data_IF_010292923477
#
_entry.id   IF_010292923477
#
_cell.length_a   1.000
_cell.length_b   1.000
_cell.length_c   1.000
_cell.angle_alpha   90.00
_cell.angle_beta   90.00
_cell.angle_gamma   90.00
#
_symmetry.space_group_name_H-M   'P 1'
#
loop_
_entity.id
_entity.type
_entity.pdbx_description
1 polymer ?
#
# COMPACT_ATOMS: atom_id res chain seq x y z
N UNK A 1 -22.32 24.05 63.30
CA UNK A 1 -22.93 22.88 63.35
C UNK A 1 -23.84 23.15 62.21
N UNK A 2 -23.41 22.50 61.03
CA UNK A 2 -23.90 22.46 59.80
C UNK A 2 -24.79 21.58 59.66
N UNK A 3 -26.32 21.59 59.62
CA UNK A 3 -27.29 20.43 59.12
C UNK A 3 -27.20 20.13 57.39
N UNK A 4 -27.50 18.99 57.45
CA UNK A 4 -27.20 17.94 56.35
C UNK A 4 -28.74 17.94 56.01
N UNK A 5 -28.92 18.80 55.05
CA UNK A 5 -30.18 18.12 53.77
C UNK A 5 -29.99 17.09 53.21
N UNK A 6 -30.99 15.89 53.72
CA UNK A 6 -30.78 14.86 52.54
C UNK A 6 -31.94 15.52 50.84
N UNK A 7 -31.27 15.74 49.91
CA UNK A 7 -32.24 15.73 48.47
C UNK A 7 -32.39 14.15 48.46
N UNK A 8 -34.06 13.62 47.78
CA UNK A 8 -34.30 12.65 47.42
C UNK A 8 -33.53 12.34 45.86
N UNK A 9 -32.74 10.79 46.27
CA UNK A 9 -32.31 10.50 44.77
C UNK A 9 -33.69 10.29 43.91
N UNK A 10 -33.46 11.00 42.32
CA UNK A 10 -34.62 10.72 41.57
C UNK A 10 -34.49 9.40 41.33
N UNK A 11 -35.49 8.84 41.08
CA UNK A 11 -36.04 7.24 40.25
C UNK A 11 -35.32 7.65 38.96
N UNK A 12 -34.07 7.77 38.52
CA UNK A 12 -34.46 7.44 36.51
C UNK A 12 -34.87 6.14 36.21
N UNK A 13 -36.19 6.27 35.70
CA UNK A 13 -36.92 4.81 35.01
C UNK A 13 -36.19 5.49 33.37
N UNK A 14 -35.42 3.96 33.10
CA UNK A 14 -34.44 3.73 32.47
C UNK A 14 -35.93 3.46 31.43
N UNK A 15 -36.79 4.00 30.15
CA UNK A 15 -37.72 3.67 29.17
C UNK A 15 -37.10 2.68 27.94
N UNK A 16 -37.52 1.46 28.19
CA UNK A 16 -36.78 0.65 27.04
C UNK A 16 -37.90 0.88 26.19
N UNK A 17 -37.13 1.55 24.97
CA UNK A 17 -37.84 1.79 24.01
C UNK A 17 -37.77 0.46 23.08
N UNK A 18 -38.15 -0.27 22.82
CA UNK A 18 -38.45 -1.74 22.02
C UNK A 18 -38.81 -0.69 20.48
N UNK A 19 -37.60 -0.66 19.78
CA UNK A 19 -37.28 0.37 18.63
C UNK A 19 -37.94 -1.37 17.78
N UNK A 20 -39.03 -1.50 17.42
CA UNK A 20 -39.73 -2.58 16.34
C UNK A 20 -38.73 -2.31 14.61
N UNK A 21 -37.87 -3.18 14.20
CA UNK A 21 -37.12 -3.33 13.73
C UNK A 21 -37.94 -2.93 12.26
N UNK A 22 -37.86 -1.53 11.80
CA UNK A 22 -37.78 -1.34 10.53
C UNK A 22 -36.73 -1.97 9.97
N UNK A 23 -36.66 -3.03 8.86
CA UNK A 23 -35.50 -2.97 8.33
C UNK A 23 -35.42 -1.70 7.11
N UNK A 24 -34.45 -0.86 7.46
CA UNK A 24 -34.31 0.74 6.09
C UNK A 24 -33.60 -0.32 5.47
N UNK A 25 -33.98 -0.68 4.25
CA UNK A 25 -33.39 -1.12 3.39
C UNK A 25 -32.37 0.00 3.07
N UNK A 26 -31.10 -0.11 3.15
CA UNK A 26 -30.01 0.98 2.63
C UNK A 26 -29.91 0.51 1.11
N UNK A 27 -30.96 0.67 0.30
CA UNK A 27 -30.79 0.51 -1.22
C UNK A 27 -29.50 1.53 -1.42
N UNK A 28 -28.43 0.62 -1.80
CA UNK A 28 -26.95 1.08 -2.55
C UNK A 28 -27.27 1.45 -4.01
N UNK A 29 -28.13 3.02 -4.30
CA UNK A 29 -28.14 3.58 -5.26
C UNK A 29 -26.86 3.06 -6.49
N UNK A 30 -27.44 2.40 -6.61
CA UNK A 30 -27.09 1.39 -7.80
C UNK A 30 -26.18 2.70 -9.03
N UNK A 31 -24.70 2.62 -9.31
CA UNK A 31 -23.48 3.10 -9.40
C UNK A 31 -24.21 3.31 -10.87
N UNK A 32 -24.52 4.81 -11.81
CA UNK A 32 -24.84 4.87 -12.84
C UNK A 32 -23.18 4.52 -14.24
N UNK A 33 -22.27 4.63 -13.10
CA UNK A 33 -21.28 3.85 -13.91
C UNK A 33 -21.26 2.68 -14.59
N UNK A 34 -20.71 2.48 -16.08
CA UNK A 34 -20.71 1.30 -16.71
C UNK A 34 -19.97 0.42 -16.09
N UNK A 35 -20.73 -1.03 -16.06
CA UNK A 35 -20.01 -1.89 -15.65
C UNK A 35 -18.66 -2.31 -16.70
N UNK A 36 -17.17 -2.76 -15.94
CA UNK A 36 -16.11 -2.70 -16.48
C UNK A 36 -15.99 -4.34 -16.88
N UNK A 37 -16.12 -4.48 -18.09
CA UNK A 37 -15.82 -5.93 -18.45
C UNK A 37 -14.70 -6.34 -18.64
N UNK A 38 -13.93 -7.69 -18.54
CA UNK A 38 -12.44 -8.40 -18.99
C UNK A 38 -12.25 -7.95 -20.45
N UNK A 39 -13.42 -7.31 -21.23
CA UNK A 39 -13.12 -6.95 -22.67
C UNK A 39 -12.29 -5.97 -22.31
N UNK A 40 -13.31 -4.56 -21.64
CA UNK A 40 -12.90 -3.62 -21.66
C UNK A 40 -11.20 -3.38 -20.67
N UNK A 41 -10.63 -4.50 -20.03
CA UNK A 41 -9.25 -4.58 -19.06
C UNK A 41 -8.37 -4.78 -20.65
N UNK A 42 -9.05 -5.98 -20.95
CA UNK A 42 -7.52 -6.09 -22.38
C UNK A 42 -7.62 -4.66 -23.55
N UNK A 43 -8.27 -4.57 -23.58
CA UNK A 43 -8.24 -3.19 -24.36
C UNK A 43 -7.80 -2.68 -23.68
N UNK A 44 -8.14 -2.18 -22.68
CA UNK A 44 -6.83 -0.81 -21.54
C UNK A 44 -5.53 -1.40 -21.94
N UNK A 45 -5.32 -2.34 -21.49
CA UNK A 45 -3.49 -2.90 -21.17
C UNK A 45 -3.11 -2.36 -22.64
N UNK A 46 -3.78 -1.96 -23.86
CA UNK A 46 -3.14 -2.02 -24.45
C UNK A 46 -3.00 -0.33 -25.21
N UNK A 47 -4.75 0.36 -25.03
CA UNK A 47 -4.40 1.54 -25.26
C UNK A 47 -4.13 2.59 -23.99
N UNK A 48 -3.96 2.27 -22.67
CA UNK A 48 -3.86 3.02 -21.23
C UNK A 48 -2.46 2.86 -20.83
N UNK A 49 -0.88 3.02 -22.20
CA UNK A 49 0.55 2.81 -21.80
C UNK A 49 1.31 3.40 -22.04
N UNK A 50 2.23 4.06 -21.25
CA UNK A 50 3.39 4.22 -21.31
C UNK A 50 4.25 3.73 -21.46
N UNK A 51 4.20 2.83 -22.26
CA UNK A 51 5.59 2.24 -23.46
C UNK A 51 6.06 2.89 -24.50
N UNK A 52 7.10 2.52 -24.80
CA UNK A 52 7.52 3.53 -25.41
C UNK A 52 7.73 4.88 -25.80
N UNK A 53 7.13 5.76 -24.20
CA UNK A 53 7.48 6.99 -24.39
C UNK A 53 8.43 7.69 -24.22
N UNK A 54 9.28 6.81 -23.19
CA UNK A 54 10.80 7.20 -22.98
C UNK A 54 12.02 6.45 -23.88
N UNK A 55 11.83 5.63 -25.14
CA UNK A 55 12.03 5.04 -26.16
C UNK A 55 11.68 3.45 -25.44
N UNK A 56 12.19 2.55 -26.36
CA UNK A 56 12.54 1.02 -26.10
C UNK A 56 13.24 0.73 -25.30
N UNK A 57 14.30 1.08 -25.03
CA UNK A 57 14.77 0.33 -23.87
C UNK A 57 15.06 1.27 -22.77
N UNK A 58 13.76 1.87 -22.09
CA UNK A 58 13.66 2.21 -21.26
C UNK A 58 13.41 1.26 -20.37
N UNK A 59 13.98 1.45 -18.91
CA UNK A 59 13.59 0.74 -17.47
C UNK A 59 13.25 1.45 -16.42
N UNK A 60 12.66 2.55 -16.36
CA UNK A 60 12.89 3.22 -15.31
C UNK A 60 11.25 3.92 -15.41
N UNK A 61 10.61 4.15 -16.60
CA UNK A 61 8.91 4.26 -16.64
C UNK A 61 8.93 5.52 -15.95
N UNK A 62 7.65 5.96 -15.07
CA UNK A 62 7.46 7.25 -14.73
C UNK A 62 8.62 7.77 -13.92
N UNK A 63 9.84 6.81 -13.36
CA UNK A 63 10.89 8.00 -12.54
C UNK A 63 11.21 8.78 -13.54
N UNK A 64 11.16 8.70 -14.97
CA UNK A 64 11.85 9.52 -15.72
C UNK A 64 11.17 11.07 -15.41
N UNK A 65 9.87 11.26 -14.84
CA UNK A 65 9.08 12.46 -14.58
C UNK A 65 10.05 13.26 -13.15
N UNK A 66 11.07 12.88 -12.76
CA UNK A 66 11.84 13.43 -11.63
C UNK A 66 12.89 13.80 -12.17
N UNK A 67 12.97 14.81 -12.82
CA UNK A 67 13.71 15.72 -13.59
C UNK A 67 15.16 16.45 -12.21
N UNK A 68 16.09 16.66 -12.57
CA UNK A 68 16.79 17.82 -12.14
C UNK A 68 16.27 19.30 -11.19
N UNK A 69 15.33 19.61 -12.32
CA UNK A 69 14.35 20.82 -11.78
C UNK A 69 12.75 20.39 -10.88
N UNK A 70 12.55 19.21 -10.75
CA UNK A 70 11.46 18.55 -10.19
C UNK A 70 12.24 17.77 -9.05
N UNK A 71 13.16 17.81 -8.81
CA UNK A 71 14.40 17.49 -7.36
C UNK A 71 14.46 19.40 -6.77
N UNK A 72 15.21 19.86 -7.79
CA UNK A 72 15.04 21.27 -6.98
C UNK A 72 13.50 21.84 -6.52
N UNK A 73 12.82 22.02 -7.24
CA UNK A 73 11.34 22.37 -7.08
C UNK A 73 10.95 21.68 -5.64
N UNK A 74 11.17 20.40 -5.60
CA UNK A 74 10.99 19.45 -4.16
C UNK A 74 11.67 20.06 -2.93
N UNK A 75 13.07 20.37 -3.26
CA UNK A 75 13.81 20.92 -2.40
C UNK A 75 13.61 22.19 -1.83
N UNK A 76 12.96 23.27 -2.79
CA UNK A 76 12.77 24.51 -2.10
C UNK A 76 11.64 24.24 -1.35
N UNK A 77 10.57 23.54 -1.04
CA UNK A 77 9.68 23.30 -0.43
C UNK A 77 9.81 22.87 1.07
N UNK A 78 11.06 23.21 1.66
CA UNK A 78 11.64 22.76 3.06
C UNK A 78 11.44 24.21 3.70
N UNK A 79 10.90 24.41 4.61
CA UNK A 79 11.06 25.67 5.03
C UNK A 79 11.71 25.36 6.36
N UNK A 80 10.82 24.89 7.59
CA UNK A 80 11.09 24.52 8.90
C UNK A 80 12.10 23.26 9.58
N UNK A 81 12.60 22.48 8.10
CA UNK A 81 13.44 21.44 8.17
C UNK A 81 12.83 20.34 9.26
N UNK A 82 11.60 20.10 9.30
CA UNK A 82 11.24 18.98 9.87
C UNK A 82 11.12 18.11 9.12
N UNK A 83 11.33 16.83 9.39
CA UNK A 83 11.09 15.63 9.05
C UNK A 83 10.01 14.42 9.81
N UNK A 84 9.48 13.80 8.69
CA UNK A 84 8.15 12.84 9.61
C UNK A 84 8.37 11.72 8.41
N UNK A 85 8.47 10.41 9.53
CA UNK A 85 8.77 8.94 9.20
C UNK A 85 7.49 8.78 8.02
N UNK A 86 7.25 8.60 7.13
CA UNK A 86 6.24 7.46 6.42
C UNK A 86 6.31 5.79 6.41
N UNK A 87 7.32 5.57 6.56
CA UNK A 87 7.53 4.17 7.26
C UNK A 87 6.67 3.79 8.70
N UNK A 88 6.17 2.60 7.92
CA UNK A 88 5.56 1.43 9.39
C UNK A 88 6.87 1.36 10.23
N UNK A 89 6.72 1.07 11.71
CA UNK A 89 7.35 0.43 12.34
C UNK A 89 7.69 -0.86 11.80
N UNK A 90 9.07 -1.12 12.39
CA UNK A 90 9.34 -3.18 11.92
C UNK A 90 9.02 -3.66 12.57
N UNK A 91 7.67 -4.32 12.41
CA UNK A 91 6.87 -5.34 13.19
C UNK A 91 7.36 -6.53 12.86
N UNK A 92 8.35 -7.48 14.23
CA UNK A 92 8.79 -8.55 14.65
C UNK A 92 7.90 -9.56 15.00
N UNK A 93 6.91 -9.56 15.46
CA UNK A 93 5.66 -10.41 15.69
C UNK A 93 4.85 -10.93 14.58
N UNK A 94 4.89 -12.87 14.44
CA UNK A 94 4.38 -13.01 13.52
C UNK A 94 2.61 -12.41 13.90
N UNK A 95 2.09 -12.28 13.08
CA UNK A 95 0.18 -12.08 12.98
C UNK A 95 -0.36 -12.48 11.76
N UNK A 96 -1.99 -12.75 11.99
CA UNK A 96 -2.73 -13.20 10.90
C UNK A 96 -2.68 -11.88 9.17
N UNK A 97 -2.44 -10.48 9.80
CA UNK A 97 -2.25 -9.73 8.83
C UNK A 97 -0.33 -9.39 8.24
N UNK A 98 0.62 -9.73 9.30
CA UNK A 98 1.53 -9.80 9.34
C UNK A 98 2.43 -11.60 9.25
N UNK A 99 2.60 -12.23 8.53
CA UNK A 99 3.05 -13.55 8.27
C UNK A 99 4.63 -13.72 8.14
N UNK A 100 4.87 -13.11 7.91
CA UNK A 100 6.78 -12.41 7.70
C UNK A 100 6.98 -11.52 8.21
N UNK A 101 7.32 -11.45 9.02
CA UNK A 101 7.75 -9.98 9.98
C UNK A 101 9.49 -9.81 9.95
N UNK A 102 9.45 -8.62 10.15
CA UNK A 102 11.19 -8.61 10.13
C UNK A 102 12.11 -9.35 10.82
N UNK A 103 12.94 -10.19 10.85
CA UNK A 103 13.66 -11.03 11.27
C UNK A 103 15.06 -10.54 11.98
N UNK A 104 15.17 -10.15 13.71
CA UNK A 104 16.46 -9.34 13.45
C UNK A 104 16.99 -10.66 14.77
N UNK A 105 18.08 -11.23 13.83
CA UNK A 105 18.75 -12.45 14.74
C UNK A 105 20.21 -11.28 15.38
N UNK A 106 20.89 -11.37 16.43
CA UNK A 106 21.83 -11.04 17.49
C UNK A 106 22.87 -12.06 16.73
N UNK A 107 24.14 -11.48 15.89
CA UNK A 107 25.14 -12.21 15.98
C UNK A 107 26.26 -11.96 16.90
N UNK A 108 26.44 -11.44 17.74
CA UNK A 108 27.16 -11.15 18.76
C UNK A 108 26.99 -9.74 19.98
N UNK A 109 28.20 -9.12 20.59
CA UNK A 109 28.02 -8.40 21.57
C UNK A 109 27.45 -6.65 19.88
N UNK A 110 28.15 -7.05 19.16
CA UNK A 110 28.52 -5.98 17.95
C UNK A 110 27.47 -5.95 16.86
N UNK A 111 26.72 -7.09 16.63
CA UNK A 111 26.67 -7.31 15.42
C UNK A 111 25.25 -7.99 15.08
N UNK A 112 24.34 -7.42 14.22
CA UNK A 112 22.97 -8.04 14.31
C UNK A 112 22.64 -8.19 13.13
N UNK A 113 21.89 -8.94 12.53
CA UNK A 113 21.12 -9.55 11.12
C UNK A 113 19.72 -9.21 11.65
N UNK A 114 19.56 -8.62 9.86
CA UNK A 114 17.86 -8.25 9.72
C UNK A 114 17.30 -8.24 8.40
N UNK A 115 16.24 -9.49 8.61
CA UNK A 115 16.14 -10.20 7.28
C UNK A 115 14.85 -9.53 7.05
N UNK A 116 14.71 -9.23 5.86
CA UNK A 116 13.22 -8.39 5.46
C UNK A 116 12.88 -9.68 4.26
N UNK A 117 11.10 -10.12 4.19
CA UNK A 117 10.99 -10.63 3.14
C UNK A 117 10.04 -9.31 2.36
N UNK A 118 10.38 -8.35 1.52
CA UNK A 118 9.49 -7.33 0.96
C UNK A 118 8.25 -7.32 0.29
N UNK A 119 8.28 -8.55 -0.06
CA UNK A 119 6.31 -8.95 0.30
C UNK A 119 6.19 -10.02 1.09
N UNK A 120 6.35 -9.54 2.17
CA UNK A 120 5.97 -10.03 3.19
C UNK A 120 4.80 -9.09 3.77
N UNK A 121 3.94 -8.17 2.74
CA UNK A 121 2.77 -7.56 2.94
C UNK A 121 2.75 -5.97 4.24
N UNK A 122 3.80 -6.12 5.07
CA UNK A 122 3.54 -5.67 5.67
C UNK A 122 4.84 -4.22 6.19
N UNK A 123 5.45 -4.34 5.11
CA UNK A 123 6.83 -3.57 5.39
C UNK A 123 6.44 -2.21 4.38
N UNK A 124 6.98 -1.11 4.44
CA UNK A 124 6.67 -0.17 3.89
C UNK A 124 7.79 -0.31 2.41
N UNK A 125 7.95 -0.75 0.86
CA UNK A 125 8.49 -0.86 0.30
C UNK A 125 7.85 -0.07 -0.83
N UNK A 126 8.68 -0.33 -1.98
CA UNK A 126 8.55 -0.04 -3.51
C UNK A 126 8.67 -1.18 -4.24
N UNK A 127 7.42 -1.58 -4.96
CA UNK A 127 7.86 -2.64 -6.18
C UNK A 127 8.15 -1.78 -7.45
N UNK A 128 8.87 -2.17 -7.84
CA UNK A 128 9.64 -1.60 -9.15
C UNK A 128 9.20 -2.68 -10.08
N UNK A 129 9.01 -1.82 -11.74
CA UNK A 129 8.05 -2.42 -12.86
C UNK A 129 8.46 -3.68 -13.50
N UNK A 130 9.01 -4.48 -12.82
CA UNK A 130 9.16 -6.16 -12.97
C UNK A 130 8.20 -6.79 -12.21
N UNK A 131 8.19 -5.99 -10.91
CA UNK A 131 7.02 -6.15 -9.99
C UNK A 131 5.37 -7.52 -10.48
N UNK A 132 5.13 -6.65 -11.54
CA UNK A 132 3.80 -7.09 -12.18
C UNK A 132 3.97 -7.14 -13.60
N UNK A 133 2.88 -8.34 -13.89
CA UNK A 133 2.86 -8.59 -15.21
C UNK A 133 1.64 -7.70 -16.02
N UNK A 134 1.53 -7.16 -17.14
CA UNK A 134 0.50 -6.56 -17.92
C UNK A 134 -0.77 -7.60 -18.54
N UNK A 135 -0.33 -8.45 -18.76
CA UNK A 135 -0.51 -9.78 -19.59
C UNK A 135 0.35 -10.82 -20.40
N UNK A 136 -0.12 -11.92 -20.30
CA UNK A 136 1.10 -13.45 -20.71
C UNK A 136 2.38 -13.31 -20.42
N UNK A 137 2.93 -12.55 -19.22
CA UNK A 137 4.01 -12.73 -18.63
C UNK A 137 4.46 -11.71 -19.19
N UNK A 138 4.40 -10.33 -19.38
CA UNK A 138 4.76 -9.50 -19.83
C UNK A 138 5.01 -8.38 -18.98
N UNK A 139 6.28 -7.56 -19.06
CA UNK A 139 6.17 -6.77 -17.44
C UNK A 139 6.43 -4.80 -18.85
N UNK A 140 6.80 -4.19 -17.76
CA UNK A 140 7.03 -2.87 -18.53
C UNK A 140 7.60 -2.89 -19.66
N UNK A 141 7.64 -2.25 -20.26
CA UNK A 141 8.11 -1.82 -22.05
C UNK A 141 8.83 -3.13 -22.88
N UNK A 142 7.37 -4.21 -22.66
CA UNK A 142 8.09 -5.25 -23.10
C UNK A 142 8.98 -6.43 -22.79
N UNK A 143 9.04 -6.09 -21.24
CA UNK A 143 10.11 -6.90 -20.91
C UNK A 143 9.54 -8.42 -20.72
N UNK A 144 9.98 -9.35 -21.71
CA UNK A 144 8.96 -11.11 -20.84
C UNK A 144 10.32 -11.62 -20.15
N UNK A 145 10.35 -11.64 -18.90
CA UNK A 145 10.94 -12.72 -18.20
C UNK A 145 10.96 -14.43 -18.69
N UNK A 146 11.94 -15.11 -18.57
CA UNK A 146 12.25 -15.87 -18.54
C UNK A 146 12.21 -16.99 -16.62
N UNK A 147 11.29 -17.23 -16.18
CA UNK A 147 11.37 -17.54 -14.56
C UNK A 147 12.37 -18.51 -14.25
N UNK A 148 12.91 -19.14 -14.81
CA UNK A 148 14.47 -20.11 -14.72
C UNK A 148 15.25 -19.47 -14.77
N UNK A 149 15.23 -18.38 -15.60
CA UNK A 149 16.64 -17.76 -16.00
C UNK A 149 17.13 -16.37 -14.39
N UNK A 150 15.33 -16.01 -14.01
CA UNK A 150 15.06 -15.02 -13.52
C UNK A 150 15.68 -15.86 -12.19
N UNK A 151 15.29 -16.97 -11.43
CA UNK A 151 15.55 -17.70 -10.53
C UNK A 151 17.37 -18.01 -10.20
N UNK A 152 17.72 -18.39 -11.32
CA UNK A 152 19.31 -18.74 -11.21
C UNK A 152 20.59 -17.72 -10.91
N UNK A 153 19.79 -16.26 -11.74
CA UNK A 153 20.48 -15.17 -11.67
C UNK A 153 19.69 -14.65 -10.11
N UNK A 154 19.07 -14.78 -9.74
CA UNK A 154 18.64 -14.17 -8.04
C UNK A 154 18.10 -12.77 -8.28
N UNK A 155 17.17 -12.79 -9.52
CA UNK A 155 16.22 -11.84 -10.09
C UNK A 155 16.07 -11.25 -11.13
N UNK A 156 15.15 -10.02 -11.85
CA UNK A 156 15.20 -10.01 -12.97
C UNK A 156 16.69 -9.21 -13.34
N UNK A 157 16.77 -9.24 -14.62
CA UNK A 157 17.64 -8.51 -15.61
C UNK A 157 17.60 -7.01 -15.78
N UNK A 158 15.95 -6.57 -16.26
CA UNK A 158 15.65 -5.37 -16.58
C UNK A 158 14.65 -4.96 -15.54
N UNK A 159 14.40 -3.54 -15.76
CA UNK A 159 13.48 -3.09 -15.19
C UNK A 159 13.33 -3.28 -13.07
N UNK A 160 14.30 -3.29 -13.03
CA UNK A 160 15.10 -3.70 -11.50
C UNK A 160 15.37 -1.89 -10.52
#
# INVERSE_FOLDING_TARGET
>A
MATIRLHPMGLVTIGVVLATGGSASFQQEGSDRPAVTQADVERWKQELTNWGRWGQDDEIGTLNLITPEKRRQAAALVRDGISVSLARDAETEEAIDNPRPYQVTPLGITADEIRVSYHGFMHTHLDFLNHNFIGDGVTYNGYQPDPAVVAAQGGHSRNT
#
